data_IF_372289789800
#
_entry.id   IF_372289789800
#
_cell.length_a   1.000
_cell.length_b   1.000
_cell.length_c   1.000
_cell.angle_alpha   90.00
_cell.angle_beta   90.00
_cell.angle_gamma   90.00
#
_symmetry.space_group_name_H-M   'P 1'
#
loop_
_entity.id
_entity.type
_entity.pdbx_description
1 polymer ?
#
# COMPACT_ATOMS: atom_id res chain seq x y z
N UNK A 1 -21.22 -3.59 -4.81
CA UNK A 1 -20.26 -3.54 -6.01
C UNK A 1 -18.49 -3.10 -5.91
N UNK A 2 -17.55 -4.06 -6.60
CA UNK A 2 -16.54 -4.62 -6.01
C UNK A 2 -15.64 -3.49 -7.13
N UNK A 3 -15.60 -2.40 -5.81
CA UNK A 3 -14.48 -1.04 -6.67
C UNK A 3 -13.33 -1.84 -7.57
N UNK A 4 -13.08 -1.37 -8.55
CA UNK A 4 -11.92 -1.31 -9.38
C UNK A 4 -11.02 -0.47 -9.18
N UNK A 5 -9.59 -0.70 -9.32
CA UNK A 5 -8.42 0.26 -9.38
C UNK A 5 -8.83 1.78 -9.60
N UNK A 6 -9.31 1.81 -11.42
CA UNK A 6 -9.70 3.05 -12.02
C UNK A 6 -10.80 3.85 -11.09
N UNK A 7 -11.80 2.90 -10.90
CA UNK A 7 -12.95 3.31 -10.34
C UNK A 7 -12.99 4.14 -8.46
N UNK A 8 -11.35 3.52 -7.88
CA UNK A 8 -10.92 3.49 -6.42
C UNK A 8 -10.17 5.15 -6.73
N UNK A 9 -8.89 4.99 -7.59
CA UNK A 9 -8.13 6.62 -8.31
C UNK A 9 -9.51 7.43 -8.70
N UNK A 10 -10.23 7.46 -9.28
CA UNK A 10 -11.52 8.28 -9.80
C UNK A 10 -12.02 9.27 -8.70
N UNK A 11 -12.89 8.07 -7.77
CA UNK A 11 -13.03 8.43 -6.62
C UNK A 11 -12.30 8.90 -5.66
N UNK A 12 -10.85 8.76 -5.34
CA UNK A 12 -10.20 9.04 -4.54
C UNK A 12 -9.57 10.70 -4.93
N UNK A 13 -9.54 10.94 -6.76
CA UNK A 13 -9.38 12.32 -7.11
C UNK A 13 -9.75 12.92 -6.87
N UNK A 14 -11.21 12.65 -6.93
CA UNK A 14 -12.32 13.54 -6.70
C UNK A 14 -12.35 14.67 -5.41
N UNK A 15 -11.95 13.15 -4.30
CA UNK A 15 -11.91 13.90 -2.99
C UNK A 15 -10.92 14.36 -2.72
N UNK A 16 -9.63 14.81 -3.47
CA UNK A 16 -8.75 14.90 -3.66
C UNK A 16 -8.49 16.93 -4.15
N UNK A 17 -9.84 16.76 -4.36
CA UNK A 17 -9.90 18.28 -5.71
C UNK A 17 -9.36 18.51 -6.66
N UNK A 18 -8.17 16.96 -7.47
CA UNK A 18 -7.37 17.05 -8.45
C UNK A 18 -7.06 15.70 -9.11
N UNK A 19 -6.37 15.96 -10.24
CA UNK A 19 -5.58 14.16 -11.10
C UNK A 19 -4.41 14.25 -10.40
N UNK A 20 -4.18 13.82 -8.93
CA UNK A 20 -2.99 13.62 -8.30
C UNK A 20 -2.72 11.78 -8.49
N UNK A 21 -3.75 11.14 -8.53
CA UNK A 21 -3.38 9.98 -8.15
C UNK A 21 -3.58 9.20 -10.06
N UNK A 22 -2.57 8.02 -10.45
CA UNK A 22 -2.74 7.88 -11.68
C UNK A 22 -2.01 6.17 -11.75
N UNK A 23 -2.52 5.68 -12.61
CA UNK A 23 -2.34 4.16 -13.21
C UNK A 23 -0.84 3.65 -12.23
N UNK A 24 -0.02 4.41 -12.67
CA UNK A 24 1.25 3.91 -12.51
C UNK A 24 2.33 4.69 -10.83
N UNK A 25 1.27 5.17 -10.45
CA UNK A 25 1.72 6.19 -9.18
C UNK A 25 1.20 5.27 -7.97
N UNK A 26 -0.52 4.78 -7.69
CA UNK A 26 -1.35 4.06 -7.26
C UNK A 26 -1.15 2.49 -7.05
N UNK A 27 -1.03 1.98 -6.00
CA UNK A 27 -1.77 0.35 -5.87
C UNK A 27 -3.06 0.36 -5.07
N UNK A 28 -3.44 -0.61 -5.63
CA UNK A 28 -5.21 -0.64 -5.15
C UNK A 28 -5.35 -2.42 -4.55
N UNK A 29 -6.31 -2.65 -3.78
CA UNK A 29 -6.75 -3.65 -3.02
C UNK A 29 -7.50 -3.39 -2.50
N UNK A 30 -8.07 -4.80 -2.34
CA UNK A 30 -9.46 -4.87 -1.36
C UNK A 30 -9.14 -5.83 -0.29
N UNK A 31 -10.38 -5.53 0.97
CA UNK A 31 -9.91 -6.11 2.06
C UNK A 31 -10.07 -7.68 2.13
N UNK A 32 -9.04 -8.41 2.37
CA UNK A 32 -9.17 -10.13 2.80
C UNK A 32 -9.67 -9.99 4.26
N UNK A 33 -10.90 -9.92 3.70
CA UNK A 33 -11.49 -10.29 5.34
C UNK A 33 -11.66 -11.61 5.92
N UNK A 34 -11.26 -12.55 5.38
CA UNK A 34 -10.35 -13.68 6.07
C UNK A 34 -9.53 -13.52 6.94
N UNK A 35 -8.34 -13.09 6.25
CA UNK A 35 -7.14 -12.54 7.63
C UNK A 35 -6.76 -11.31 7.65
N UNK A 36 -8.09 -10.59 7.75
CA UNK A 36 -8.35 -8.74 8.22
C UNK A 36 -7.13 -7.82 7.59
N UNK A 37 -6.89 -8.47 6.33
CA UNK A 37 -5.37 -7.41 6.08
C UNK A 37 -5.86 -7.14 4.35
N UNK A 38 -5.20 -5.87 4.02
CA UNK A 38 -5.19 -5.30 2.94
C UNK A 38 -3.36 -5.77 2.26
N UNK A 39 -3.06 -6.19 1.29
CA UNK A 39 -2.27 -6.92 0.73
C UNK A 39 -1.52 -6.54 -0.86
N UNK A 40 -0.37 -5.92 -0.63
CA UNK A 40 -0.23 -5.40 -1.44
C UNK A 40 1.83 -5.99 -1.80
N UNK A 41 1.95 -6.27 -3.37
CA UNK A 41 2.87 -6.53 -3.96
C UNK A 41 3.53 -4.90 -4.69
N UNK A 42 4.84 -4.43 -4.19
CA UNK A 42 4.88 -3.52 -4.52
C UNK A 42 6.60 -3.77 -5.26
N UNK A 43 6.95 -3.42 -6.24
CA UNK A 43 8.16 -3.95 -7.05
C UNK A 43 9.57 -2.95 -6.75
N UNK A 44 10.45 -3.47 -6.29
CA UNK A 44 11.41 -2.73 -5.19
C UNK A 44 11.88 -1.47 -5.82
N UNK A 45 11.67 -1.64 -7.72
CA UNK A 45 11.96 -0.45 -8.48
C UNK A 45 11.58 0.64 -8.31
N UNK A 46 10.43 0.52 -7.93
CA UNK A 46 9.06 1.98 -8.19
C UNK A 46 9.96 2.85 -6.76
N UNK A 47 10.78 2.06 -5.60
CA UNK A 47 11.57 3.15 -4.38
C UNK A 47 12.97 2.84 -4.69
N UNK A 48 13.11 3.37 -5.89
CA UNK A 48 14.84 3.20 -6.50
C UNK A 48 15.01 4.99 -6.23
N UNK A 49 16.31 5.18 -5.93
CA UNK A 49 16.65 6.96 -5.85
C UNK A 49 16.20 7.64 -7.00
N UNK A 50 15.45 8.49 -7.36
CA UNK A 50 15.23 9.66 -8.50
C UNK A 50 14.33 8.77 -9.37
N UNK A 51 13.54 7.89 -9.19
CA UNK A 51 12.14 6.89 -9.60
C UNK A 51 10.63 8.09 -9.43
N UNK A 52 9.78 7.76 -7.63
CA UNK A 52 9.05 8.04 -7.30
C UNK A 52 9.50 8.64 -5.78
N UNK A 53 8.83 10.15 -5.67
CA UNK A 53 9.24 10.48 -4.32
C UNK A 53 7.87 9.70 -3.27
N UNK A 54 6.92 9.28 -3.39
CA UNK A 54 5.61 8.38 -3.30
C UNK A 54 4.98 7.69 -3.69
N UNK A 55 4.87 6.77 -3.00
CA UNK A 55 3.60 5.30 -3.72
C UNK A 55 2.38 5.72 -2.59
N UNK A 56 1.40 5.71 -3.57
CA UNK A 56 0.02 5.84 -2.93
C UNK A 56 -0.41 4.20 -2.98
N UNK A 57 -1.13 3.97 -1.49
CA UNK A 57 -1.77 2.82 -1.47
C UNK A 57 -3.09 2.89 -1.03
N UNK A 58 -3.86 2.63 -2.36
CA UNK A 58 -5.49 1.99 -1.80
C UNK A 58 -5.99 0.97 -1.36
N UNK A 59 -6.65 1.08 -0.61
CA UNK A 59 -7.10 0.06 0.04
C UNK A 59 -8.68 0.13 0.45
N UNK A 60 -9.45 -0.95 -0.26
CA UNK A 60 -10.83 -0.56 0.11
C UNK A 60 -11.40 -1.64 0.75
N UNK A 61 -12.46 -1.29 1.87
CA UNK A 61 -13.52 -2.45 2.39
C UNK A 61 -14.70 -2.24 1.82
N UNK A 62 -14.87 -3.21 0.99
CA UNK A 62 -16.10 -3.36 0.13
C UNK A 62 -17.48 -4.13 0.80
N UNK A 63 -17.31 -4.12 2.00
CA UNK A 63 -18.17 -4.36 3.55
C UNK A 63 -19.20 -2.92 3.53
N UNK A 64 -18.08 -1.96 4.33
CA UNK A 64 -18.53 -0.54 4.42
C UNK A 64 -17.93 0.54 4.11
N UNK A 65 -17.86 0.29 1.92
CA UNK A 65 -17.59 1.02 0.95
C UNK A 65 -16.82 2.31 1.26
N UNK A 66 -15.71 1.57 2.12
CA UNK A 66 -14.65 3.06 3.19
C UNK A 66 -13.54 2.93 2.03
N UNK A 67 -12.97 4.10 1.55
CA UNK A 67 -11.46 3.86 0.13
C UNK A 67 -10.36 4.76 1.78
N UNK A 68 -9.75 3.74 2.15
CA UNK A 68 -8.07 4.24 2.42
C UNK A 68 -7.39 4.55 2.04
N UNK A 69 -6.69 5.81 1.38
CA UNK A 69 -5.45 6.03 1.22
C UNK A 69 -4.19 6.53 1.95
N UNK A 70 -3.27 5.72 2.04
CA UNK A 70 -1.85 5.83 2.12
C UNK A 70 -1.11 6.85 1.22
N UNK A 71 -0.37 7.61 1.70
CA UNK A 71 0.62 8.43 0.69
C UNK A 71 2.18 8.10 1.38
N UNK A 72 2.66 7.01 0.98
CA UNK A 72 4.12 6.69 1.37
C UNK A 72 5.38 7.29 0.85
N UNK A 73 6.47 7.74 1.73
CA UNK A 73 7.21 8.22 1.16
C UNK A 73 8.47 7.03 0.61
N UNK A 74 8.96 7.31 -0.34
CA UNK A 74 9.26 6.00 -0.94
C UNK A 74 10.75 5.84 -0.07
N UNK A 75 11.80 7.18 0.48
CA UNK A 75 12.59 6.94 1.40
C UNK A 75 11.98 5.74 2.64
N UNK A 76 10.76 6.11 3.07
CA UNK A 76 10.61 5.42 4.42
C UNK A 76 10.58 3.91 3.99
N UNK A 77 10.23 3.46 2.60
CA UNK A 77 10.37 1.99 2.67
C UNK A 77 11.86 1.92 2.33
N UNK A 78 12.89 2.32 1.79
CA UNK A 78 13.56 1.83 1.42
C UNK A 78 14.81 2.29 2.81
N UNK A 79 14.61 3.27 3.84
CA UNK A 79 15.16 2.92 5.20
C UNK A 79 14.78 1.66 6.20
N UNK A 80 13.22 0.95 6.08
CA UNK A 80 12.49 -0.23 6.00
C UNK A 80 12.75 -1.22 5.99
N UNK A 81 13.27 -1.00 4.74
CA UNK A 81 13.88 -2.23 3.38
C UNK A 81 13.87 -3.48 4.33
N UNK A 82 15.29 -3.52 5.09
CA UNK A 82 15.65 -4.90 6.53
C UNK A 82 14.80 -5.06 6.88
N UNK A 83 13.62 -4.42 7.50
CA UNK A 83 12.47 -5.06 8.26
C UNK A 83 11.43 -5.23 7.67
N UNK A 84 11.14 -5.04 6.22
CA UNK A 84 9.76 -5.74 5.28
C UNK A 84 10.60 -6.76 5.10
N UNK A 85 8.95 -7.64 4.28
CA UNK A 85 9.46 -8.99 3.38
C UNK A 85 9.57 -8.39 1.94
N UNK A 86 10.94 -9.19 1.45
CA UNK A 86 11.22 -8.59 0.21
C UNK A 86 11.21 -10.39 -0.65
N UNK A 87 10.37 -10.47 -1.38
CA UNK A 87 9.61 -11.46 -2.29
C UNK A 87 10.91 -11.69 -3.35
N UNK A 88 11.38 -12.88 -3.95
CA UNK A 88 12.58 -12.68 -4.82
C UNK A 88 13.79 -11.85 -4.84
N UNK A 89 14.05 -11.76 -3.21
CA UNK A 89 15.25 -10.97 -3.39
C UNK A 89 16.52 -11.46 -3.68
N UNK A 90 17.10 -10.83 -4.62
CA UNK A 90 18.69 -10.99 -5.48
C UNK A 90 17.95 -11.61 -6.92
N UNK A 91 17.24 -11.85 -7.14
CA UNK A 91 16.21 -12.13 -8.65
C UNK A 91 15.84 -10.79 -9.34
N UNK A 92 15.17 -11.60 -10.50
CA UNK A 92 14.57 -10.27 -11.57
C UNK A 92 13.58 -10.04 -11.28
N UNK A 93 13.06 -8.86 -11.01
CA UNK A 93 11.70 -8.64 -10.14
C UNK A 93 11.54 -8.74 -8.74
N UNK A 94 12.16 -8.36 -8.30
CA UNK A 94 12.10 -8.48 -6.80
C UNK A 94 10.61 -7.20 -6.05
N UNK A 95 10.36 -7.85 -5.05
CA UNK A 95 8.77 -7.03 -5.05
C UNK A 95 8.59 -7.02 -3.20
N UNK A 96 8.28 -6.08 -2.60
CA UNK A 96 8.06 -5.50 -1.05
C UNK A 96 6.65 -6.43 -1.07
N UNK A 97 6.31 -7.00 -0.35
CA UNK A 97 5.37 -7.73 -0.27
C UNK A 97 4.75 -6.98 1.21
N UNK A 98 3.71 -6.72 1.45
CA UNK A 98 3.10 -6.25 2.74
C UNK A 98 1.66 -6.28 2.84
N UNK A 99 1.59 -6.77 4.20
CA UNK A 99 0.25 -7.49 4.67
C UNK A 99 -0.44 -6.04 5.93
N UNK A 100 -1.10 -5.40 6.08
CA UNK A 100 -1.34 -4.15 6.39
C UNK A 100 -2.77 -4.36 7.00
N UNK A 101 -2.72 -4.85 8.47
CA UNK A 101 -3.92 -5.31 9.11
C UNK A 101 -4.81 -4.12 9.11
N UNK A 102 -6.41 -4.70 9.32
CA UNK A 102 -7.06 -3.76 9.61
C UNK A 102 -7.80 -3.97 11.00
N UNK A 103 -6.77 -4.59 12.00
CA UNK A 103 -7.35 -4.95 13.08
C UNK A 103 -7.31 -3.56 13.89
N UNK A 104 -8.10 -3.47 15.16
CA UNK A 104 -8.03 -1.98 15.93
C UNK A 104 -6.42 -2.10 16.11
N UNK A 105 -6.14 -2.70 17.18
CA UNK A 105 -4.61 -2.91 18.06
C UNK A 105 -3.40 -2.91 17.02
N UNK A 106 -3.26 -3.81 15.73
CA UNK A 106 -2.66 -3.62 14.64
C UNK A 106 -2.40 -2.76 13.62
N UNK A 107 -3.81 -1.86 13.50
CA UNK A 107 -4.10 -1.00 12.44
C UNK A 107 -3.06 -0.76 11.24
N UNK A 108 -2.92 -0.68 9.80
CA UNK A 108 -2.03 -0.11 8.82
C UNK A 108 -1.14 -1.04 9.26
N UNK A 109 -0.66 -1.78 10.19
CA UNK A 109 1.08 -2.46 10.95
C UNK A 109 0.85 -3.54 9.89
N UNK A 110 2.33 -3.50 9.02
CA UNK A 110 2.26 -4.50 8.38
C UNK A 110 2.47 -6.28 9.27
N UNK A 111 2.09 -6.75 9.16
CA UNK A 111 1.89 -8.18 9.96
C UNK A 111 2.58 -9.39 8.73
N UNK A 112 3.16 -9.21 8.03
CA UNK A 112 3.94 -10.51 7.70
C UNK A 112 5.12 -11.19 8.35
N UNK A 113 5.00 -12.29 8.84
CA UNK A 113 5.37 -13.29 9.54
C UNK A 113 7.01 -12.88 9.65
N UNK A 114 7.73 -12.80 8.67
CA UNK A 114 8.99 -12.28 8.81
C UNK A 114 9.07 -10.65 8.51
N UNK A 115 8.61 -10.06 9.22
CA UNK A 115 8.47 -8.37 9.24
C UNK A 115 8.90 -7.93 10.34
N UNK A 116 9.57 -7.23 10.42
CA UNK A 116 9.50 -5.88 11.64
C UNK A 116 8.32 -5.07 12.22
N UNK A 117 7.01 -5.50 11.75
CA UNK A 117 6.19 -5.04 12.04
C UNK A 117 5.64 -3.24 12.05
N UNK A 118 6.56 -3.25 10.67
CA UNK A 118 6.31 -1.48 10.15
C UNK A 118 5.02 -1.01 10.15
N UNK A 119 5.00 0.01 10.79
CA UNK A 119 3.36 1.19 10.62
C UNK A 119 3.50 1.43 9.94
N UNK A 120 2.54 1.67 8.78
CA UNK A 120 2.19 2.33 7.84
C UNK A 120 0.98 3.93 8.15
N UNK A 121 0.31 4.11 9.47
CA UNK A 121 -0.72 4.59 9.63
C UNK A 121 -0.55 6.08 9.85
N UNK A 122 0.83 6.67 10.53
CA UNK A 122 1.19 8.01 9.98
C UNK A 122 1.39 8.51 8.93
N UNK A 123 0.97 7.55 7.59
CA UNK A 123 0.55 8.00 6.32
C UNK A 123 -0.61 8.15 5.54
N UNK A 124 -1.55 8.04 6.80
CA UNK A 124 -3.02 8.17 6.16
C UNK A 124 -3.69 9.59 5.81
N UNK A 125 -4.20 10.02 4.79
CA UNK A 125 -4.90 10.62 4.55
C UNK A 125 -6.27 11.15 4.37
#
# INVERSE_FOLDING_TARGET
>A
MKLNKAQAIARRNQELGGAVLGVNNCHFTDLDRKRNIWWFDLPVARIAVGQYEWIHLLMHNAETDQLLHLKVPTVFLREKLEGLVVRNAGKRKPEITLELSADKDSFLKDVRPAGAGVSFAQFAL
#
